data_IF_997424186271
#
_entry.id   IF_997424186271
#
_cell.length_a   1.000
_cell.length_b   1.000
_cell.length_c   1.000
_cell.angle_alpha   90.00
_cell.angle_beta   90.00
_cell.angle_gamma   90.00
#
_symmetry.space_group_name_H-M   'P 1'
#
loop_
_entity.id
_entity.type
_entity.pdbx_description
1 polymer ?
#
# COMPACT_ATOMS: atom_id res chain seq x y z
N UNK A 1 -9.58 -29.38 -20.26
CA UNK A 1 -8.44 -28.53 -19.84
C UNK A 1 -8.85 -27.54 -19.10
N UNK A 2 -9.21 -27.89 -17.02
CA UNK A 2 -9.74 -26.98 -16.81
C UNK A 2 -8.22 -25.32 -16.82
N UNK A 3 -9.18 -24.10 -16.64
CA UNK A 3 -8.74 -22.94 -17.21
C UNK A 3 -8.35 -22.80 -15.31
N UNK A 4 -7.31 -22.27 -15.48
CA UNK A 4 -6.74 -21.52 -14.22
C UNK A 4 -7.08 -20.56 -13.33
N UNK A 5 -7.75 -20.29 -12.41
CA UNK A 5 -8.15 -18.98 -11.93
C UNK A 5 -7.57 -17.97 -12.00
N UNK A 6 -7.10 -16.86 -13.19
CA UNK A 6 -6.31 -16.42 -12.91
C UNK A 6 -6.40 -14.92 -12.48
N UNK A 7 -7.17 -14.49 -11.78
CA UNK A 7 -7.55 -13.05 -10.75
C UNK A 7 -7.60 -13.67 -9.57
N UNK A 8 -6.95 -13.64 -8.90
CA UNK A 8 -7.02 -13.76 -7.52
C UNK A 8 -6.91 -11.80 -7.15
N UNK A 9 -8.27 -11.13 -6.20
CA UNK A 9 -8.52 -10.04 -6.26
C UNK A 9 -7.59 -9.79 -4.91
N UNK A 10 -6.71 -9.78 -4.99
CA UNK A 10 -5.94 -9.44 -3.63
C UNK A 10 -6.12 -9.62 -2.33
N UNK A 11 -6.17 -8.81 -1.26
CA UNK A 11 -6.74 -7.77 -0.89
C UNK A 11 -5.78 -6.80 -0.41
N UNK A 12 -4.79 -6.40 -0.92
CA UNK A 12 -3.66 -5.38 -0.93
C UNK A 12 -4.21 -3.56 -0.79
N UNK A 13 -3.75 -2.60 0.39
CA UNK A 13 -4.05 -1.31 0.42
C UNK A 13 -4.07 -0.56 -0.96
N UNK A 14 -2.73 -0.88 -1.26
CA UNK A 14 -2.66 -0.05 -2.75
C UNK A 14 -3.23 0.27 -3.90
N UNK A 15 -4.01 -1.03 -3.86
CA UNK A 15 -5.18 -0.85 -5.15
C UNK A 15 -6.14 0.27 -5.62
N UNK A 16 -6.49 0.63 -4.24
CA UNK A 16 -7.58 2.24 -4.80
C UNK A 16 -6.81 3.01 -5.39
N UNK A 17 -4.97 3.23 -4.76
CA UNK A 17 -4.47 4.09 -5.61
C UNK A 17 -3.75 4.02 -7.32
N UNK A 18 -3.53 2.30 -6.97
CA UNK A 18 -2.95 1.95 -8.34
C UNK A 18 -3.87 1.84 -9.49
N UNK A 19 -5.46 1.69 -9.32
CA UNK A 19 -6.72 1.88 -10.09
C UNK A 19 -6.68 3.65 -10.54
N UNK A 20 -6.74 4.25 -9.40
CA UNK A 20 -6.42 5.75 -9.46
C UNK A 20 -5.43 6.27 -10.90
N UNK A 21 -4.38 5.71 -10.16
CA UNK A 21 -3.32 6.19 -11.73
C UNK A 21 -3.24 5.48 -12.81
N UNK A 22 -4.47 4.69 -13.25
CA UNK A 22 -4.78 4.06 -14.30
C UNK A 22 -4.22 2.38 -14.44
N UNK A 23 -3.79 1.96 -13.76
CA UNK A 23 -3.50 0.22 -13.47
C UNK A 23 -5.07 -0.42 -13.53
N UNK A 24 -5.83 -0.41 -14.84
CA UNK A 24 -6.40 -0.76 -15.08
C UNK A 24 -6.57 -2.06 -15.49
N UNK A 25 -8.25 -2.82 -16.50
CA UNK A 25 -7.81 -4.07 -16.83
C UNK A 25 -6.64 -4.75 -18.32
N UNK A 26 -6.88 -3.41 -18.89
CA UNK A 26 -6.23 -3.13 -20.39
C UNK A 26 -4.53 -3.19 -20.21
N UNK A 27 -4.63 -1.51 -18.92
CA UNK A 27 -2.81 -1.77 -18.64
C UNK A 27 -2.28 -2.99 -18.26
N UNK A 28 -3.11 -3.80 -17.43
CA UNK A 28 -2.48 -5.34 -16.27
C UNK A 28 -2.43 -6.07 -17.45
N UNK A 29 -3.16 -5.89 -18.80
CA UNK A 29 -2.98 -7.00 -19.36
C UNK A 29 -2.12 -6.78 -20.71
N UNK A 30 -1.78 -5.42 -20.94
CA UNK A 30 -0.86 -4.85 -21.82
C UNK A 30 0.46 -4.63 -21.51
N UNK A 31 0.56 -4.04 -19.87
CA UNK A 31 1.67 -3.07 -20.26
C UNK A 31 2.20 -4.16 -18.91
N UNK A 32 1.57 -4.16 -17.50
CA UNK A 32 2.03 -4.71 -16.58
C UNK A 32 1.77 -4.18 -15.13
N UNK A 33 2.19 -4.47 -14.29
CA UNK A 33 1.59 -4.41 -12.87
C UNK A 33 2.55 -4.22 -11.82
N UNK A 34 2.33 -3.43 -10.64
CA UNK A 34 3.09 -3.12 -9.72
C UNK A 34 3.12 -4.59 -8.65
N UNK A 35 4.24 -5.06 -7.96
CA UNK A 35 4.53 -5.82 -7.35
C UNK A 35 5.18 -5.26 -5.91
N UNK A 36 5.27 -5.32 -4.64
CA UNK A 36 5.25 -5.17 -3.46
C UNK A 36 7.12 -5.56 -3.30
N UNK A 37 7.90 -5.10 -3.14
CA UNK A 37 9.21 -5.66 -2.92
C UNK A 37 10.01 -6.01 -1.34
N UNK A 38 9.32 -4.80 -0.56
CA UNK A 38 9.52 -4.50 0.73
C UNK A 38 8.57 -3.80 0.98
N UNK A 39 8.58 -4.39 2.47
CA UNK A 39 7.18 -3.30 3.95
C UNK A 39 7.89 -3.82 4.63
N UNK A 40 8.09 -2.25 5.36
CA UNK A 40 8.47 -2.27 6.91
C UNK A 40 7.20 -1.66 7.48
N UNK A 41 6.44 -2.06 7.99
CA UNK A 41 5.33 -2.05 9.06
C UNK A 41 5.48 -2.07 10.76
N UNK A 42 4.75 -1.13 11.21
CA UNK A 42 4.88 -0.88 12.87
C UNK A 42 3.28 -1.01 13.38
N UNK A 43 3.07 -1.99 14.39
CA UNK A 43 1.96 -2.78 14.56
C UNK A 43 2.31 -1.48 15.81
N UNK A 44 1.06 -0.44 16.45
CA UNK A 44 0.88 0.39 17.25
C UNK A 44 -0.04 -0.35 17.86
N UNK A 45 -0.95 -0.87 17.95
CA UNK A 45 -2.37 -0.88 18.95
C UNK A 45 -3.09 -1.73 18.22
N UNK A 46 -3.50 -2.66 18.71
CA UNK A 46 -4.39 -4.06 18.69
C UNK A 46 -5.64 -3.19 17.36
N UNK A 47 -6.26 -4.34 16.49
CA UNK A 47 -7.19 -4.07 16.09
C UNK A 47 -8.14 -5.60 16.25
N UNK A 48 -9.86 -5.09 16.30
CA UNK A 48 -10.12 -6.67 16.29
C UNK A 48 -10.85 -6.51 15.31
N UNK A 49 -12.10 -7.82 15.25
CA UNK A 49 -12.98 -8.18 14.29
C UNK A 49 -14.01 -7.38 14.14
N UNK A 50 -14.34 -7.10 12.68
CA UNK A 50 -15.40 -6.20 12.72
C UNK A 50 -15.17 -4.57 13.15
N UNK A 51 -14.01 -3.87 13.40
CA UNK A 51 -13.30 -2.56 13.81
C UNK A 51 -13.43 -2.32 12.16
N UNK A 52 -13.88 -1.29 11.93
CA UNK A 52 -13.81 -0.28 10.89
C UNK A 52 -12.09 0.64 10.67
N UNK A 53 -11.62 0.18 9.21
CA UNK A 53 -10.68 0.79 9.19
C UNK A 53 -10.58 1.95 7.71
N UNK A 54 -9.77 2.72 8.48
CA UNK A 54 -9.25 3.92 7.28
C UNK A 54 -7.70 3.35 6.92
N UNK A 55 -7.65 4.01 5.82
CA UNK A 55 -6.60 3.72 5.21
C UNK A 55 -6.20 5.01 4.42
N UNK A 56 -5.18 6.06 4.86
CA UNK A 56 -4.51 7.16 4.18
C UNK A 56 -3.57 6.30 3.29
N UNK A 57 -2.99 7.04 2.53
CA UNK A 57 -2.20 6.31 1.37
C UNK A 57 -2.00 7.58 0.46
N UNK A 58 -0.23 7.90 1.24
CA UNK A 58 0.84 8.53 0.81
C UNK A 58 1.69 8.60 -0.89
N UNK A 59 2.08 8.83 -1.80
CA UNK A 59 3.32 8.70 -2.48
C UNK A 59 4.46 9.31 -2.12
N UNK A 60 5.19 8.72 -1.73
CA UNK A 60 6.51 9.22 -0.89
C UNK A 60 7.35 9.74 -2.29
N UNK A 61 7.36 9.35 -3.35
CA UNK A 61 8.53 8.82 -4.40
C UNK A 61 7.84 8.16 -5.36
N UNK A 62 8.82 8.21 -6.60
CA UNK A 62 8.50 7.32 -7.88
C UNK A 62 9.79 7.35 -8.62
N UNK A 63 10.18 6.85 -9.42
CA UNK A 63 11.16 6.43 -10.33
C UNK A 63 10.43 5.70 -11.75
N UNK A 64 11.73 5.68 -12.68
CA UNK A 64 10.74 4.52 -13.91
C UNK A 64 9.98 3.67 -13.82
N UNK A 65 10.48 2.78 -12.50
CA UNK A 65 9.82 1.41 -12.57
C UNK A 65 9.68 1.65 -10.94
N UNK A 66 9.83 2.16 -9.74
CA UNK A 66 9.24 2.35 -8.80
C UNK A 66 8.45 2.98 -8.17
N UNK A 67 7.67 2.73 -7.09
CA UNK A 67 6.68 3.57 -6.78
C UNK A 67 6.60 2.86 -4.78
N UNK A 68 7.20 3.78 -4.17
CA UNK A 68 7.21 4.74 -2.91
C UNK A 68 5.97 4.77 -2.14
N UNK A 69 5.26 4.18 -1.73
CA UNK A 69 4.08 4.38 -0.72
C UNK A 69 4.36 4.00 0.89
N UNK A 70 3.77 5.32 1.54
CA UNK A 70 3.68 4.93 2.96
C UNK A 70 1.68 5.31 3.14
N UNK A 71 1.69 4.34 4.42
CA UNK A 71 0.02 4.03 4.78
C UNK A 71 0.19 4.12 6.06
N UNK A 72 -1.16 5.24 6.61
CA UNK A 72 -1.35 5.29 8.05
C UNK A 72 -2.79 4.66 8.04
N UNK A 73 -2.80 2.98 8.87
CA UNK A 73 -4.13 2.78 9.19
C UNK A 73 -4.49 3.70 10.46
N UNK A 74 -6.05 4.11 10.19
CA UNK A 74 -6.40 4.27 11.73
C UNK A 74 -8.13 3.64 11.76
N UNK A 75 -8.61 3.47 12.80
CA UNK A 75 -9.74 2.70 13.53
C UNK A 75 -10.77 4.08 13.29
N UNK A 76 -11.93 3.76 12.93
CA UNK A 76 -12.99 4.38 12.63
C UNK A 76 -13.32 5.56 13.63
N UNK A 77 -13.22 6.73 14.41
CA UNK A 77 -13.32 7.11 15.42
C UNK A 77 -12.26 7.67 16.48
N UNK A 78 -11.06 6.99 15.74
CA UNK A 78 -10.09 7.09 16.39
C UNK A 78 -9.00 7.86 15.88
N UNK A 79 -8.82 8.71 16.84
CA UNK A 79 -7.91 9.63 16.49
C UNK A 79 -5.97 9.41 16.35
N UNK A 80 -5.73 8.24 16.56
CA UNK A 80 -4.37 7.63 16.64
C UNK A 80 -4.48 6.33 15.84
N UNK A 81 -3.10 6.43 14.79
CA UNK A 81 -2.65 4.94 14.27
C UNK A 81 -2.44 3.86 15.00
N UNK A 82 -3.27 3.05 14.37
CA UNK A 82 -3.31 1.73 14.74
C UNK A 82 -1.90 0.68 14.14
N UNK A 83 -1.66 1.11 12.75
CA UNK A 83 -0.34 0.99 11.81
C UNK A 83 -0.11 2.10 10.96
N UNK A 84 1.57 1.93 10.65
CA UNK A 84 2.11 2.29 9.59
C UNK A 84 2.38 1.14 8.74
N UNK A 85 2.52 1.73 7.19
CA UNK A 85 3.34 0.81 6.54
C UNK A 85 4.19 1.42 5.32
N UNK A 86 5.18 1.22 5.25
CA UNK A 86 6.19 1.49 4.11
C UNK A 86 6.36 0.30 3.19
N UNK A 87 5.90 1.15 2.29
CA UNK A 87 6.10 -0.09 1.17
C UNK A 87 7.11 0.44 -0.47
N UNK A 88 7.78 -0.20 -0.47
CA UNK A 88 8.68 0.14 -1.66
C UNK A 88 8.02 -1.32 -2.67
N UNK A 89 6.79 -0.85 -3.88
CA UNK A 89 7.00 -1.57 -5.09
C UNK A 89 7.58 -1.69 -6.39
N UNK A 90 7.32 -2.33 -7.10
CA UNK A 90 7.97 -2.52 -8.48
C UNK A 90 7.26 -3.06 -9.95
N UNK A 91 7.83 -1.96 -10.98
CA UNK A 91 6.35 -2.20 -11.80
C UNK A 91 7.23 -3.26 -12.76
N UNK A 92 6.36 -4.68 -13.16
CA UNK A 92 6.62 -6.22 -13.44
C UNK A 92 6.10 -5.74 -14.99
N UNK A 93 6.57 -5.84 -16.44
CA UNK A 93 5.99 -5.68 -17.48
C UNK A 93 5.33 -6.99 -17.67
N UNK A 94 4.48 -6.86 -18.48
CA UNK A 94 3.22 -7.69 -18.70
C UNK A 94 4.43 -9.15 -19.70
N UNK A 95 4.94 -8.76 -20.67
CA UNK A 95 5.30 -9.64 -21.80
C UNK A 95 6.57 -10.47 -21.41
N UNK A 96 7.34 -9.33 -20.66
CA UNK A 96 8.83 -10.51 -20.00
C UNK A 96 8.56 -11.00 -18.84
N UNK A 97 7.57 -10.64 -17.49
CA UNK A 97 7.77 -10.84 -16.69
C UNK A 97 8.89 -10.42 -15.43
N UNK A 98 9.02 -9.19 -15.83
CA UNK A 98 10.40 -8.81 -15.27
C UNK A 98 10.12 -7.31 -14.87
N UNK A 99 10.71 -7.12 -14.21
CA UNK A 99 11.16 -5.33 -13.48
C UNK A 99 11.41 -4.50 -15.21
N UNK A 100 10.33 -3.90 -14.96
CA UNK A 100 10.66 -2.30 -16.54
C UNK A 100 10.01 -0.98 -16.49
N UNK A 101 10.00 -0.11 -17.32
CA UNK A 101 9.64 0.67 -16.76
C UNK A 101 8.15 0.95 -16.91
N UNK A 102 7.26 1.57 -16.28
CA UNK A 102 6.25 2.39 -16.29
C UNK A 102 6.05 2.51 -17.80
N UNK A 103 4.82 2.49 -18.32
CA UNK A 103 4.55 3.05 -19.77
C UNK A 103 3.12 3.95 -19.60
N UNK A 104 3.23 4.28 -20.93
CA UNK A 104 2.04 5.51 -20.98
C UNK A 104 1.81 6.32 -20.24
N UNK A 105 0.12 6.67 -19.53
CA UNK A 105 -0.80 7.89 -18.99
C UNK A 105 0.04 7.37 -17.53
N UNK A 106 -0.08 5.73 -17.16
CA UNK A 106 0.33 5.39 -16.16
C UNK A 106 1.91 5.82 -15.17
N UNK A 107 2.53 6.35 -16.04
CA UNK A 107 4.42 6.82 -16.07
C UNK A 107 3.82 8.10 -15.53
N UNK A 108 2.73 8.98 -16.35
CA UNK A 108 2.51 10.53 -16.06
C UNK A 108 1.91 10.63 -14.97
N UNK A 109 0.58 10.06 -14.61
CA UNK A 109 0.25 10.16 -13.28
C UNK A 109 0.69 9.76 -12.00
N UNK A 110 1.66 8.42 -12.00
CA UNK A 110 2.62 8.05 -10.88
C UNK A 110 3.48 8.99 -10.66
N UNK A 111 4.54 9.90 -11.81
CA UNK A 111 5.26 11.04 -11.46
C UNK A 111 4.25 11.94 -11.47
N UNK A 112 3.22 12.87 -11.37
CA UNK A 112 2.75 14.11 -10.89
C UNK A 112 1.95 13.61 -9.89
N UNK A 113 1.40 12.70 -9.14
CA UNK A 113 1.38 12.35 -7.65
C UNK A 113 2.70 12.57 -6.52
N UNK A 114 3.66 11.80 -7.16
CA UNK A 114 4.75 11.92 -6.64
C UNK A 114 5.53 13.23 -6.09
N UNK A 115 5.28 13.98 -7.67
CA UNK A 115 5.51 15.11 -7.23
C UNK A 115 4.59 16.06 -6.06
N UNK A 116 3.19 16.11 -6.15
CA UNK A 116 2.68 17.11 -5.42
C UNK A 116 2.72 16.28 -4.25
N UNK A 117 2.90 15.45 -3.40
CA UNK A 117 2.69 14.33 -2.50
C UNK A 117 4.03 14.59 -1.48
N UNK A 118 5.17 14.64 -2.50
CA UNK A 118 6.47 14.78 -1.84
C UNK A 118 6.89 15.66 -0.64
N UNK A 119 6.58 17.01 -0.99
CA UNK A 119 6.37 17.56 0.08
C UNK A 119 5.89 17.57 1.66
N UNK A 120 4.79 17.14 1.33
CA UNK A 120 3.93 16.71 2.83
C UNK A 120 4.51 15.63 3.69
N UNK A 121 5.23 16.13 5.37
CA UNK A 121 6.22 15.55 6.07
C UNK A 121 5.27 13.77 6.70
N UNK A 122 6.18 12.86 6.18
CA UNK A 122 5.60 11.79 6.99
C UNK A 122 5.50 11.94 8.32
N UNK A 123 3.99 12.05 8.70
CA UNK A 123 3.49 12.23 9.94
C UNK A 123 4.32 10.83 10.68
N UNK A 124 4.99 10.99 11.52
CA UNK A 124 5.61 10.43 12.47
C UNK A 124 4.18 9.80 13.96
N UNK A 125 4.95 8.38 13.71
CA UNK A 125 3.23 7.53 14.16
C UNK A 125 3.21 8.86 15.98
N UNK A 126 2.21 8.81 15.88
CA UNK A 126 1.43 9.19 17.37
C UNK A 126 2.21 8.54 18.27
N UNK A 127 3.20 8.92 19.29
CA UNK A 127 3.86 8.43 19.41
C UNK A 127 2.83 7.10 21.03
N UNK A 128 3.08 6.30 20.90
CA UNK A 128 2.53 4.99 21.93
C UNK A 128 3.15 5.20 23.28
N UNK A 129 3.19 6.37 24.08
CA UNK A 129 3.28 6.50 25.56
C UNK A 129 2.20 5.61 26.31
N UNK A 130 3.30 4.53 26.42
CA UNK A 130 2.32 3.87 27.60
C UNK A 130 1.65 2.38 27.00
N UNK A 131 2.55 1.30 26.83
CA UNK A 131 2.43 0.08 26.52
C UNK A 131 1.72 -0.68 28.31
N UNK A 132 0.85 -0.51 28.78
CA UNK A 132 1.06 -0.92 29.94
C UNK A 132 0.57 -2.44 30.06
N UNK A 133 1.60 -3.41 29.74
CA UNK A 133 1.32 -4.80 29.78
C UNK A 133 0.46 -5.44 30.48
N UNK A 134 -0.94 -5.63 30.19
CA UNK A 134 -2.29 -6.42 31.03
C UNK A 134 -1.60 -8.09 30.45
N UNK A 135 -0.76 -8.30 31.53
CA UNK A 135 -0.76 -10.15 31.54
C UNK A 135 -2.30 -10.88 31.74
N UNK A 136 -2.36 -11.44 30.38
CA UNK A 136 -3.32 -12.52 30.21
C UNK A 136 -2.90 -13.66 31.12
N UNK A 137 -3.31 -13.20 32.48
CA UNK A 137 -3.43 -14.72 33.25
C UNK A 137 -4.88 -15.33 33.04
N UNK A 138 -4.87 -16.80 31.86
CA UNK A 138 -5.65 -17.45 31.40
C UNK A 138 -6.33 -17.96 32.96
N UNK A 139 -7.37 -18.04 32.81
CA UNK A 139 -7.93 -18.85 33.79
C UNK A 139 -8.64 -20.36 33.14
N UNK A 140 -8.03 -21.76 34.17
CA UNK A 140 -8.92 -22.79 33.48
C UNK A 140 -10.15 -23.02 33.58
#
# INVERSE_FOLDING_TARGET
MATSPKAATSISSERPLLRYIGLDGEYLSNSGSYRTVETHLFHLRALYACDRVQVLTQVLGADDKRLHLFHVLTREGDQASAATAEQMLIHVDAGSGRSGPVQGDVRGSVLELARLQSCHVRSAPAQASGFAERELTGST
#
